data_IF_806920874625
#
_entry.id   IF_806920874625
#
_cell.length_a   1.000
_cell.length_b   1.000
_cell.length_c   1.000
_cell.angle_alpha   90.00
_cell.angle_beta   90.00
_cell.angle_gamma   90.00
#
_symmetry.space_group_name_H-M   'P 1'
#
loop_
_entity.id
_entity.type
_entity.pdbx_description
1 polymer ?
#
# COMPACT_ATOMS: atom_id res chain seq x y z
N UNK A 1 4.76 12.89 -16.50
CA UNK A 1 4.35 11.65 -16.62
C UNK A 1 4.06 10.83 -15.39
N UNK A 2 3.32 10.43 -14.61
CA UNK A 2 2.89 9.93 -13.35
C UNK A 2 2.68 8.35 -13.54
N UNK A 3 4.07 7.64 -13.29
CA UNK A 3 4.73 6.17 -13.46
C UNK A 3 3.25 5.09 -13.51
N UNK A 4 2.26 5.63 -12.25
CA UNK A 4 0.61 5.00 -12.03
C UNK A 4 -0.28 5.02 -13.50
N UNK A 5 0.13 6.34 -13.91
CA UNK A 5 -0.73 5.97 -15.45
C UNK A 5 -0.15 5.38 -16.34
N UNK A 6 0.69 4.96 -17.15
CA UNK A 6 1.37 4.11 -17.58
C UNK A 6 0.87 2.40 -17.56
N UNK A 7 0.95 1.95 -15.92
CA UNK A 7 0.59 0.68 -15.71
C UNK A 7 -1.01 0.80 -15.64
N UNK A 8 -1.58 1.42 -15.74
CA UNK A 8 -3.02 1.59 -15.58
C UNK A 8 -3.25 1.40 -17.02
N UNK A 9 -3.06 2.56 -17.87
CA UNK A 9 -3.34 2.37 -19.10
C UNK A 9 -2.47 1.09 -19.93
N UNK A 10 -1.99 0.12 -19.23
CA UNK A 10 -1.73 -1.03 -19.52
C UNK A 10 -2.55 -2.24 -19.46
N UNK A 11 -3.68 -1.65 -18.48
CA UNK A 11 -4.69 -2.38 -18.20
C UNK A 11 -4.73 -3.38 -16.81
N UNK A 12 -3.72 -2.87 -15.96
CA UNK A 12 -3.54 -3.18 -14.96
C UNK A 12 -4.35 -2.15 -13.45
N UNK A 13 -4.94 -2.43 -12.62
CA UNK A 13 -5.69 -2.06 -11.33
C UNK A 13 -4.46 -1.89 -10.30
N UNK A 14 -4.84 -0.76 -9.41
CA UNK A 14 -4.27 -0.26 -8.37
C UNK A 14 -4.95 -1.28 -7.43
N UNK A 15 -4.36 -2.60 -6.48
CA UNK A 15 -5.18 -3.31 -5.74
C UNK A 15 -5.97 -2.57 -4.19
N UNK A 16 -4.68 -1.54 -3.90
CA UNK A 16 -5.22 -1.42 -2.93
C UNK A 16 -6.36 -0.37 -2.83
N UNK A 17 -6.38 0.85 -4.36
CA UNK A 17 -7.51 1.71 -4.89
C UNK A 17 -8.77 0.71 -4.95
N UNK A 18 -8.54 -0.78 -5.39
CA UNK A 18 -9.79 -1.28 -6.18
C UNK A 18 -10.32 -1.60 -4.48
N UNK A 19 -9.96 -1.88 -3.50
CA UNK A 19 -10.73 -2.20 -2.88
C UNK A 19 -11.35 -1.27 -1.39
N UNK A 20 -10.08 -0.19 -1.49
CA UNK A 20 -10.53 1.42 -0.95
C UNK A 20 -10.55 2.61 -1.58
N UNK A 21 -11.84 2.32 -2.82
CA UNK A 21 -11.92 3.47 -3.60
C UNK A 21 -12.08 4.83 -3.02
N UNK A 22 -12.83 4.69 -1.81
CA UNK A 22 -12.21 6.10 -1.14
C UNK A 22 -11.01 6.89 -0.52
N UNK A 23 -10.90 7.68 -1.47
CA UNK A 23 -9.78 8.94 -0.68
C UNK A 23 -9.63 8.90 0.01
N UNK A 24 -10.34 9.06 1.22
CA UNK A 24 -9.71 9.32 2.79
C UNK A 24 -9.67 8.07 3.56
N UNK A 25 -9.57 6.70 3.17
CA UNK A 25 -8.59 6.15 3.44
C UNK A 25 -6.88 5.83 2.81
N UNK A 26 -6.22 6.33 4.40
CA UNK A 26 -5.30 6.14 4.86
C UNK A 26 -4.10 5.37 4.26
N UNK A 27 -3.43 5.62 2.71
CA UNK A 27 -2.57 4.49 2.26
C UNK A 27 -0.81 4.90 2.58
N UNK A 28 -0.68 5.77 3.19
CA UNK A 28 0.48 6.32 2.74
C UNK A 28 1.63 4.93 3.37
N UNK A 29 2.59 4.85 2.36
CA UNK A 29 3.68 3.95 2.79
C UNK A 29 4.67 4.16 3.19
N UNK A 30 5.08 5.32 3.07
CA UNK A 30 6.69 6.32 3.87
C UNK A 30 6.88 7.36 4.34
N UNK A 31 7.68 7.11 5.13
CA UNK A 31 7.98 8.70 6.30
C UNK A 31 9.23 8.69 6.54
N UNK A 32 9.61 9.96 5.99
CA UNK A 32 11.32 9.94 6.55
C UNK A 32 11.69 10.02 8.04
N UNK A 33 10.75 9.71 8.79
CA UNK A 33 10.72 9.57 10.21
C UNK A 33 9.76 8.85 10.87
N UNK A 34 10.33 7.73 10.55
CA UNK A 34 9.19 6.31 11.22
C UNK A 34 8.18 6.50 12.01
N UNK A 35 9.37 6.74 13.13
CA UNK A 35 8.44 7.56 14.76
C UNK A 35 7.69 8.15 14.93
N UNK A 36 7.88 9.49 13.72
CA UNK A 36 7.58 10.86 13.66
C UNK A 36 6.24 11.13 13.17
N UNK A 37 5.66 10.26 12.17
CA UNK A 37 4.35 10.35 11.45
C UNK A 37 4.77 11.68 10.73
N UNK A 38 5.49 12.17 9.94
CA UNK A 38 5.40 13.51 9.46
C UNK A 38 4.46 13.09 8.28
N UNK A 39 3.72 14.37 8.52
CA UNK A 39 2.71 14.50 7.54
C UNK A 39 2.79 14.47 6.21
N UNK A 40 3.12 13.58 5.82
CA UNK A 40 3.62 12.97 4.00
C UNK A 40 2.61 12.03 3.57
N UNK A 41 1.56 12.58 3.20
CA UNK A 41 0.60 11.50 2.19
C UNK A 41 0.72 10.75 1.65
N UNK A 42 2.13 10.28 1.04
CA UNK A 42 2.49 9.71 0.12
C UNK A 42 2.40 8.15 0.03
N UNK A 43 1.78 7.63 -0.78
CA UNK A 43 1.51 6.58 -1.51
C UNK A 43 2.81 5.88 -2.16
N UNK A 44 4.04 5.57 -2.28
CA UNK A 44 4.83 5.37 -3.24
C UNK A 44 5.32 3.52 -3.60
N UNK A 45 4.88 2.77 -2.57
CA UNK A 45 4.53 1.31 -2.46
C UNK A 45 3.42 0.84 -2.92
N UNK A 46 3.09 0.32 -4.45
CA UNK A 46 1.48 0.16 -5.28
C UNK A 46 2.04 -1.60 -6.10
N UNK A 47 0.73 -2.25 -5.25
CA UNK A 47 0.41 -3.50 -6.10
C UNK A 47 -0.21 -2.98 -7.15
N UNK A 48 0.16 -3.72 -8.20
CA UNK A 48 -0.79 -4.00 -9.71
C UNK A 48 -1.12 -5.20 -9.95
N UNK A 49 -2.16 -5.38 -10.04
CA UNK A 49 -2.69 -7.12 -10.91
C UNK A 49 -3.78 -6.54 -12.30
N UNK A 50 -3.64 -7.41 -13.33
CA UNK A 50 -4.27 -7.76 -14.27
C UNK A 50 -4.71 -8.82 -14.61
N UNK A 51 -6.32 -8.93 -15.02
CA UNK A 51 -6.94 -10.38 -14.99
C UNK A 51 -8.29 -10.36 -14.73
N UNK A 52 -8.90 -11.69 -14.61
CA UNK A 52 -10.02 -11.81 -13.80
C UNK A 52 -9.88 -11.92 -12.34
N UNK A 53 -9.66 -11.27 -11.95
CA UNK A 53 -8.88 -10.73 -10.51
C UNK A 53 -10.19 -9.47 -9.40
N UNK A 54 -10.67 -9.96 -8.30
CA UNK A 54 -11.25 -9.54 -6.99
C UNK A 54 -10.23 -8.75 -6.41
N UNK A 55 -10.17 -7.72 -5.70
CA UNK A 55 -10.00 -7.47 -4.17
C UNK A 55 -10.65 -7.75 -3.57
N UNK A 56 -10.22 -8.27 -2.12
CA UNK A 56 -11.01 -8.99 -0.65
C UNK A 56 -10.67 -7.96 0.44
N UNK A 57 -9.52 -7.60 0.20
CA UNK A 57 -9.17 -6.78 1.27
C UNK A 57 -7.69 -6.39 0.95
N UNK A 58 -7.02 -4.96 1.65
CA UNK A 58 -5.66 -4.39 1.37
C UNK A 58 -5.24 -3.55 2.36
N UNK A 59 -4.35 -3.78 3.06
CA UNK A 59 -3.75 -3.20 4.15
C UNK A 59 -2.57 -2.78 3.91
N UNK A 60 -1.92 -1.37 5.07
CA UNK A 60 -0.85 -0.89 4.90
C UNK A 60 -0.44 -1.49 6.89
N UNK A 61 0.41 -1.82 6.68
CA UNK A 61 1.18 -2.55 7.74
C UNK A 61 2.46 -1.59 8.26
N UNK A 62 2.23 -0.54 9.21
CA UNK A 62 3.14 0.48 9.26
C UNK A 62 4.16 0.56 10.77
N UNK A 63 3.31 -0.46 11.58
CA UNK A 63 3.74 -1.04 12.96
C UNK A 63 4.32 -2.05 12.92
N UNK A 64 5.40 -2.46 13.80
CA UNK A 64 6.32 -3.71 14.12
C UNK A 64 5.28 -4.30 14.92
N UNK A 65 5.48 -5.79 14.49
CA UNK A 65 4.32 -7.21 14.57
C UNK A 65 5.22 -7.20 16.24
N UNK A 66 4.26 -7.96 16.92
CA UNK A 66 4.58 -8.32 18.51
C UNK A 66 6.06 -9.35 18.52
N UNK A 67 6.12 -10.41 17.37
CA UNK A 67 7.07 -11.31 17.63
C UNK A 67 8.44 -10.63 17.17
N UNK A 68 8.69 -9.63 17.05
CA UNK A 68 10.13 -8.86 16.41
C UNK A 68 10.90 -8.30 17.89
N UNK A 69 10.19 -8.79 18.99
CA UNK A 69 10.42 -8.35 20.50
C UNK A 69 10.13 -6.33 20.82
N UNK A 70 11.28 -5.72 21.60
CA UNK A 70 11.57 -4.34 21.83
C UNK A 70 11.95 -3.68 20.71
N UNK A 71 12.04 -2.44 20.39
CA UNK A 71 12.66 -1.99 19.17
C UNK A 71 12.23 -1.27 17.89
N UNK A 72 13.01 -0.07 17.10
CA UNK A 72 12.02 0.26 16.19
C UNK A 72 11.99 -0.01 14.70
N UNK A 73 10.39 0.05 14.45
CA UNK A 73 10.48 -0.45 12.99
C UNK A 73 11.37 -0.40 11.91
N UNK A 74 12.02 -1.11 11.18
CA UNK A 74 13.39 -1.04 10.86
C UNK A 74 13.77 -0.28 10.08
N UNK A 75 12.69 0.19 8.83
CA UNK A 75 12.10 0.80 7.40
C UNK A 75 11.37 2.15 7.93
N UNK A 76 11.52 3.02 6.91
CA UNK A 76 10.58 4.31 6.51
C UNK A 76 9.08 3.78 5.59
N UNK A 77 10.13 2.86 5.08
CA UNK A 77 8.15 2.37 4.50
C UNK A 77 7.89 1.36 5.09
N UNK A 78 6.69 1.34 4.58
CA UNK A 78 5.32 0.23 5.52
C UNK A 78 5.21 -0.66 4.52
N UNK A 79 5.13 -1.90 5.45
CA UNK A 79 4.62 -3.09 4.66
C UNK A 79 2.83 -3.30 3.73
N UNK A 80 3.01 -3.32 2.50
CA UNK A 80 1.89 -3.43 1.86
C UNK A 80 1.33 -4.86 1.90
N UNK A 81 0.01 -4.92 1.97
CA UNK A 81 -0.63 -6.32 1.11
C UNK A 81 -2.16 -6.53 0.62
N UNK A 82 -2.25 -6.92 -0.39
CA UNK A 82 -3.43 -7.33 -0.98
C UNK A 82 -4.33 -8.59 -1.19
N UNK A 83 -5.37 -9.04 -0.92
CA UNK A 83 -5.85 -10.22 -1.00
C UNK A 83 -6.76 -10.35 -1.79
N UNK A 84 -5.92 -11.14 -3.11
CA UNK A 84 -6.79 -11.32 -4.09
C UNK A 84 -7.34 -12.49 -4.81
N UNK A 85 -8.98 -12.61 -5.02
CA UNK A 85 -9.36 -13.78 -5.48
C UNK A 85 -8.90 -14.25 -7.24
N UNK A 86 -8.64 -15.24 -7.99
CA UNK A 86 -8.34 -15.54 -9.22
C UNK A 86 -10.19 -16.18 -9.36
N UNK A 87 -10.79 -15.39 -10.71
CA UNK A 87 -12.12 -15.78 -10.72
C UNK A 87 -12.40 -16.43 -11.92
#
# INVERSE_FOLDING_TARGET
>A
MTATKVITGAGFIDTFRAVHPDVEVEGRTWSPLPRERLINLQRIDMQFAKGNITGRDAAVVDTSMPQHGPGDFYSDHAATHTDLQIN
#
